data_IF_159138001764
#
_entry.id   IF_159138001764
#
_cell.length_a   1.000
_cell.length_b   1.000
_cell.length_c   1.000
_cell.angle_alpha   90.00
_cell.angle_beta   90.00
_cell.angle_gamma   90.00
#
_symmetry.space_group_name_H-M   'P 1'
#
loop_
_entity.id
_entity.type
_entity.pdbx_description
1 polymer ?
#
# COMPACT_ATOMS: atom_id res chain seq x y z
N UNK A 1 -12.54 -14.49 18.62
CA UNK A 1 -11.02 -13.52 19.29
C UNK A 1 -10.23 -13.72 18.78
N UNK A 2 -10.08 -12.34 17.60
CA UNK A 2 -8.50 -12.70 16.69
C UNK A 2 -7.62 -11.81 18.29
N UNK A 3 -6.78 -13.09 18.49
CA UNK A 3 -5.73 -12.56 19.37
C UNK A 3 -4.92 -11.74 18.59
N UNK A 4 -5.08 -10.85 19.23
CA UNK A 4 -3.43 -9.52 19.05
C UNK A 4 -2.16 -9.91 19.37
N UNK A 5 -1.47 -10.06 18.94
CA UNK A 5 0.31 -10.44 18.98
C UNK A 5 0.46 -9.26 19.60
N UNK A 6 1.15 -9.39 21.15
CA UNK A 6 2.05 -7.46 21.23
C UNK A 6 3.75 -8.51 21.68
N UNK A 7 4.39 -7.15 20.99
CA UNK A 7 5.99 -7.54 21.07
C UNK A 7 6.69 -6.03 21.79
N UNK A 8 7.37 -5.89 22.73
CA UNK A 8 7.84 -4.82 23.06
C UNK A 8 9.53 -5.12 22.35
N UNK A 9 9.99 -3.92 21.66
CA UNK A 9 11.81 -4.12 21.75
C UNK A 9 11.80 -2.49 21.97
N UNK A 10 12.77 -1.94 22.85
CA UNK A 10 13.37 -0.88 23.44
C UNK A 10 12.47 -0.10 24.30
N UNK A 11 12.24 0.79 23.75
CA UNK A 11 11.07 1.93 24.05
C UNK A 11 9.74 1.73 23.59
N UNK A 12 9.61 0.57 22.26
CA UNK A 12 8.53 0.71 21.52
C UNK A 12 7.51 -0.57 21.41
N UNK A 13 6.22 -0.49 21.60
CA UNK A 13 5.52 -1.43 21.57
C UNK A 13 4.52 -1.66 20.34
N UNK A 14 5.27 -3.25 19.87
CA UNK A 14 4.03 -3.52 18.64
C UNK A 14 3.17 -4.23 18.62
N UNK A 15 1.91 -4.13 17.75
CA UNK A 15 0.50 -4.88 18.30
C UNK A 15 0.46 -4.92 16.33
N UNK A 16 0.32 -6.85 16.71
CA UNK A 16 -0.16 -6.72 15.15
C UNK A 16 -1.66 -7.73 15.36
N UNK A 17 -2.36 -6.84 14.73
CA UNK A 17 -3.64 -7.73 14.38
C UNK A 17 -4.39 -7.81 12.99
N UNK A 18 -4.91 -8.02 12.51
CA UNK A 18 -5.92 -8.09 11.39
C UNK A 18 -6.77 -6.58 10.69
N UNK A 19 -6.44 -5.92 9.90
CA UNK A 19 -7.02 -5.17 9.66
C UNK A 19 -8.15 -5.30 9.04
N UNK A 20 -9.54 -4.71 8.78
CA UNK A 20 -10.50 -4.91 8.09
C UNK A 20 -10.32 -4.13 6.95
N UNK A 21 -9.49 -4.78 5.78
CA UNK A 21 -9.65 -3.43 5.13
C UNK A 21 -10.50 -4.09 3.58
N UNK A 22 -11.05 -3.27 2.92
CA UNK A 22 -12.19 -3.98 1.89
C UNK A 22 -10.82 -3.60 0.67
N UNK A 23 -9.27 -3.49 0.73
CA UNK A 23 -8.49 -3.34 -0.26
C UNK A 23 -8.23 -4.45 -0.39
N UNK A 24 -8.20 -5.14 -1.72
CA UNK A 24 -7.37 -6.57 -2.23
C UNK A 24 -5.96 -6.36 -1.61
N UNK A 25 -6.15 -8.60 -1.04
CA UNK A 25 -4.72 -8.43 -0.95
C UNK A 25 -3.97 -7.70 0.43
N UNK A 26 -4.83 -6.79 1.01
CA UNK A 26 -4.37 -6.22 2.54
C UNK A 26 -4.19 -7.70 3.37
N UNK A 27 -3.93 -7.60 4.27
CA UNK A 27 -3.95 -8.43 5.71
C UNK A 27 -3.20 -7.95 6.94
N UNK A 28 -2.26 -8.39 7.84
CA UNK A 28 -2.09 -8.15 8.49
C UNK A 28 -1.33 -6.57 9.15
N UNK A 29 -1.94 -5.79 10.03
CA UNK A 29 -1.37 -4.80 10.15
C UNK A 29 -0.81 -4.60 11.49
N UNK A 30 0.73 -4.15 11.69
CA UNK A 30 1.16 -3.75 12.36
C UNK A 30 1.07 -2.26 13.51
N UNK A 31 0.81 -2.17 14.23
CA UNK A 31 0.29 -0.43 15.22
C UNK A 31 1.77 -0.46 16.12
N UNK A 32 2.40 0.79 15.98
CA UNK A 32 3.85 0.91 16.73
C UNK A 32 3.08 1.79 17.71
N UNK A 33 3.86 1.78 19.36
CA UNK A 33 3.16 2.64 19.93
C UNK A 33 4.86 3.14 21.04
N UNK A 34 4.55 4.28 21.17
CA UNK A 34 5.84 5.03 22.58
C UNK A 34 4.90 4.71 23.84
N UNK A 35 3.95 4.74 23.91
CA UNK A 35 3.37 4.80 25.66
C UNK A 35 3.39 3.18 25.71
N UNK A 36 2.84 3.41 27.33
CA UNK A 36 2.22 2.07 28.14
C UNK A 36 1.54 0.67 27.26
N UNK A 37 2.28 -0.49 27.13
CA UNK A 37 1.75 -1.52 27.11
C UNK A 37 0.84 -2.06 25.65
N UNK A 38 0.97 -0.66 24.73
CA UNK A 38 0.38 -0.90 23.33
C UNK A 38 -1.00 -0.47 23.15
N UNK A 39 -1.37 0.74 24.35
CA UNK A 39 -2.35 1.13 24.16
C UNK A 39 -2.18 2.70 23.62
N UNK A 40 -3.43 3.60 23.03
CA UNK A 40 -3.65 4.91 23.22
C UNK A 40 -3.29 4.99 21.72
N UNK A 41 -2.98 6.35 20.69
CA UNK A 41 -2.62 5.95 19.00
C UNK A 41 -2.19 5.48 18.90
N UNK A 42 -1.53 4.87 17.78
CA UNK A 42 -0.71 4.43 17.29
C UNK A 42 0.63 5.78 16.89
N UNK A 43 1.81 5.41 16.82
CA UNK A 43 2.30 6.97 15.63
C UNK A 43 2.50 6.68 14.88
N UNK A 44 2.45 5.34 14.66
CA UNK A 44 2.20 4.51 13.20
C UNK A 44 1.51 3.11 12.45
N UNK A 45 1.09 2.99 11.66
CA UNK A 45 0.07 1.63 11.19
C UNK A 45 1.01 1.21 9.92
N UNK A 46 1.34 0.13 10.12
CA UNK A 46 1.64 -0.53 8.11
C UNK A 46 0.72 -1.74 8.19
N UNK A 47 0.01 -1.75 6.87
CA UNK A 47 -0.30 -2.83 6.41
C UNK A 47 0.23 -3.94 5.54
N UNK A 48 0.67 -5.25 5.85
CA UNK A 48 1.00 -5.55 5.12
C UNK A 48 0.16 -6.08 4.00
N UNK A 49 0.94 -6.36 2.71
CA UNK A 49 0.26 -6.79 1.76
C UNK A 49 0.72 -7.93 0.74
N UNK A 50 0.03 -8.50 0.33
CA UNK A 50 0.76 -10.25 -0.48
C UNK A 50 1.67 -10.83 0.15
N UNK A 51 2.65 -11.12 -0.57
CA UNK A 51 3.53 -11.23 0.25
C UNK A 51 4.90 -10.89 1.46
N UNK A 52 4.49 -9.48 1.55
CA UNK A 52 4.76 -8.84 3.03
C UNK A 52 4.05 -9.95 4.27
N UNK A 53 3.28 -10.44 3.76
CA UNK A 53 1.94 -10.91 5.09
C UNK A 53 2.77 -12.75 5.70
N UNK A 54 3.86 -12.14 5.93
CA UNK A 54 4.94 -13.14 6.67
C UNK A 54 5.40 -12.95 7.79
N UNK A 55 5.32 -13.87 9.03
CA UNK A 55 6.28 -13.52 10.28
C UNK A 55 7.08 -13.07 10.18
N UNK A 56 8.33 -13.34 9.25
CA UNK A 56 9.70 -13.10 8.87
C UNK A 56 9.54 -10.99 8.58
N UNK A 57 8.51 -10.71 7.60
CA UNK A 57 8.39 -9.67 7.11
C UNK A 57 7.82 -8.44 8.07
N UNK A 58 6.81 -9.23 8.66
CA UNK A 58 6.72 -8.37 10.34
C UNK A 58 7.74 -7.86 11.28
N UNK A 59 8.65 -9.24 11.42
CA UNK A 59 9.46 -8.99 12.22
C UNK A 59 10.72 -8.27 11.72
N UNK A 60 11.09 -8.46 10.58
CA UNK A 60 11.91 -7.47 9.76
C UNK A 60 11.69 -5.63 10.11
N UNK A 61 10.10 -5.53 9.82
CA UNK A 61 9.77 -4.05 9.93
C UNK A 61 9.78 -3.78 11.57
N UNK A 62 9.59 -4.72 12.20
CA UNK A 62 9.75 -4.36 13.92
C UNK A 62 10.97 -4.08 14.62
N UNK A 63 12.05 -4.97 13.98
CA UNK A 63 13.24 -4.79 14.20
C UNK A 63 14.19 -3.52 13.76
N UNK A 64 13.92 -3.25 12.50
CA UNK A 64 14.18 -1.80 11.48
C UNK A 64 14.05 -0.73 12.53
N UNK A 65 12.59 -1.09 12.67
CA UNK A 65 11.65 0.69 13.24
C UNK A 65 12.27 0.57 14.32
N UNK A 66 12.89 -0.10 15.48
CA UNK A 66 13.79 0.17 16.50
C UNK A 66 14.53 0.81 16.78
N UNK A 67 15.55 -0.12 15.93
CA UNK A 67 16.77 0.20 15.94
C UNK A 67 17.55 0.63 14.95
N UNK A 68 17.01 1.09 13.56
CA UNK A 68 17.61 1.84 12.80
C UNK A 68 16.82 3.39 12.82
N UNK A 69 17.35 3.95 13.58
CA UNK A 69 16.94 5.95 13.56
C UNK A 69 16.53 6.84 12.13
N UNK A 70 17.35 6.22 11.20
CA UNK A 70 16.92 6.76 9.64
C UNK A 70 15.64 6.34 9.59
N UNK A 71 15.63 5.06 9.44
CA UNK A 71 14.48 4.19 8.92
C UNK A 71 13.13 4.47 9.49
N UNK A 72 13.37 4.73 10.76
CA UNK A 72 12.27 5.45 11.62
C UNK A 72 11.92 6.75 11.04
N UNK A 73 12.95 7.79 11.32
CA UNK A 73 12.38 9.05 10.58
C UNK A 73 11.59 8.67 9.44
N UNK A 74 11.67 7.96 8.68
CA UNK A 74 11.54 8.03 7.21
C UNK A 74 10.00 7.24 7.45
N UNK A 75 9.90 6.53 8.46
CA UNK A 75 8.31 6.01 8.69
C UNK A 75 7.61 7.04 8.99
N UNK A 76 8.09 8.11 10.17
CA UNK A 76 7.47 8.41 10.68
C UNK A 76 6.83 9.83 9.58
N UNK A 77 8.04 10.21 8.89
CA UNK A 77 7.86 11.37 8.14
C UNK A 77 6.84 10.97 6.82
N UNK A 78 6.55 9.69 6.48
CA UNK A 78 5.84 9.22 5.11
C UNK A 78 6.44 9.10 4.35
N UNK A 79 8.30 9.52 4.25
CA UNK A 79 8.76 8.88 3.23
C UNK A 79 9.43 7.44 2.98
N UNK A 80 9.46 6.56 3.92
CA UNK A 80 9.53 5.31 3.73
C UNK A 80 8.81 4.37 2.48
N UNK A 81 9.58 4.05 1.81
CA UNK A 81 9.06 3.18 0.12
C UNK A 81 8.09 2.71 0.95
N UNK A 82 7.59 1.75 1.85
CA UNK A 82 6.35 1.16 2.27
C UNK A 82 5.05 1.90 1.81
N UNK A 83 5.45 2.79 2.74
CA UNK A 83 4.29 4.14 2.87
C UNK A 83 3.62 4.51 1.40
N UNK A 84 4.82 4.67 0.71
CA UNK A 84 4.68 5.21 -0.52
C UNK A 84 4.25 4.81 -1.38
N UNK A 85 4.19 3.13 -1.70
CA UNK A 85 3.53 2.11 -2.11
C UNK A 85 2.26 2.07 -1.97
N UNK A 86 2.27 1.31 -0.36
CA UNK A 86 0.36 1.83 0.07
C UNK A 86 -0.42 2.30 -0.35
N UNK A 87 0.36 3.67 -0.20
CA UNK A 87 -0.44 5.13 -0.08
C UNK A 87 -0.97 4.74 -1.93
N UNK A 88 -0.39 4.57 -2.91
CA UNK A 88 -0.46 4.67 -4.65
C UNK A 88 -1.70 3.30 -4.57
N UNK A 89 -0.92 2.15 -3.86
CA UNK A 89 -1.82 1.07 -3.87
C UNK A 89 -3.62 0.89 -3.71
N UNK A 90 -3.67 1.54 -2.43
CA UNK A 90 -4.96 2.02 -1.68
C UNK A 90 -5.57 2.70 -2.55
N UNK A 91 -4.66 4.34 -3.35
CA UNK A 91 -6.16 4.72 -4.39
C UNK A 91 -6.33 4.09 -5.19
N UNK A 92 -5.81 2.98 -5.57
CA UNK A 92 -5.84 2.79 -6.91
C UNK A 92 -6.49 1.14 -7.15
N UNK A 93 -6.01 0.19 -6.49
CA UNK A 93 -7.18 -1.10 -6.27
C UNK A 93 -8.81 -1.41 -5.98
N UNK A 94 -9.07 -0.10 -5.35
CA UNK A 94 -10.72 -0.14 -5.52
C UNK A 94 -11.44 0.28 -6.59
N UNK A 95 -10.54 1.49 -7.42
CA UNK A 95 -10.51 1.75 -8.99
C UNK A 95 -10.38 0.21 -9.54
N UNK A 96 -9.58 -0.59 -9.67
CA UNK A 96 -9.27 -1.60 -10.62
C UNK A 96 -9.98 -2.89 -9.91
N UNK A 97 -11.08 -2.86 -9.09
CA UNK A 97 -11.80 -3.94 -8.32
C UNK A 97 -13.30 -3.45 -8.87
N UNK A 98 -13.44 -1.95 -9.32
CA UNK A 98 -14.64 -1.52 -9.43
C UNK A 98 -15.35 -1.39 -10.78
N UNK A 99 -14.15 -1.18 -11.63
CA UNK A 99 -14.35 -1.37 -13.31
C UNK A 99 -14.49 -1.89 -13.94
N UNK A 100 -13.65 -3.43 -13.26
CA UNK A 100 -13.79 -4.65 -13.77
C UNK A 100 -14.70 -5.89 -13.33
N UNK A 101 -15.98 -6.17 -14.29
CA UNK A 101 -16.87 -7.21 -14.12
C UNK A 101 -15.83 -8.55 -14.37
N UNK A 102 -14.58 -8.70 -13.44
CA UNK A 102 -13.41 -9.62 -13.25
C UNK A 102 -14.05 -10.70 -12.46
N UNK A 103 -13.69 -12.30 -12.57
CA UNK A 103 -14.11 -13.05 -11.83
C UNK A 103 -13.02 -12.45 -10.25
N UNK A 104 -13.25 -13.05 -9.09
CA UNK A 104 -12.56 -12.74 -7.84
C UNK A 104 -11.28 -13.09 -7.79
N UNK A 105 -10.95 -14.66 -8.35
CA UNK A 105 -9.81 -14.57 -8.47
C UNK A 105 -8.69 -13.76 -9.77
N UNK A 106 -9.21 -13.54 -10.87
CA UNK A 106 -8.18 -12.06 -11.56
C UNK A 106 -8.23 -10.88 -11.00
N UNK A 107 -9.32 -10.54 -10.45
CA UNK A 107 -8.96 -9.13 -9.57
C UNK A 107 -7.60 -9.35 -8.69
N UNK A 108 -7.93 -10.77 -7.84
CA UNK A 108 -6.81 -10.81 -6.67
C UNK A 108 -4.96 -11.08 -7.91
N UNK A 109 -5.24 -11.40 -8.76
CA UNK A 109 -4.01 -11.28 -9.56
C UNK A 109 -3.42 -10.43 -10.37
N UNK A 110 -4.50 -9.66 -10.47
CA UNK A 110 -4.49 -7.91 -11.78
C UNK A 110 -3.77 -7.13 -10.13
N UNK A 111 -4.34 -6.93 -9.12
CA UNK A 111 -4.21 -6.26 -8.09
C UNK A 111 -2.58 -6.75 -7.09
N UNK A 112 -2.07 -7.95 -7.47
CA UNK A 112 -1.11 -8.31 -6.85
C UNK A 112 0.18 -7.96 -7.93
N UNK A 113 -0.33 -8.19 -9.16
CA UNK A 113 0.60 -7.45 -10.50
C UNK A 113 1.09 -6.19 -10.24
N UNK A 114 -0.46 -4.99 -9.56
CA UNK A 114 -0.43 -3.87 -10.06
C UNK A 114 1.04 -3.17 -8.52
N UNK A 115 0.23 -3.93 -7.15
CA UNK A 115 0.94 -4.05 -6.17
C UNK A 115 2.66 -4.14 -6.47
N UNK A 116 2.94 -5.10 -7.10
CA UNK A 116 4.27 -5.43 -7.73
C UNK A 116 4.74 -4.12 -8.60
N UNK A 117 4.32 -3.60 -9.31
CA UNK A 117 4.48 -2.59 -10.34
C UNK A 117 4.58 -1.50 -9.36
N UNK A 118 3.91 -0.95 -8.99
CA UNK A 118 4.20 0.44 -8.18
C UNK A 118 5.26 0.49 -7.14
N UNK A 119 5.61 -0.82 -6.60
CA UNK A 119 6.89 -1.11 -6.30
C UNK A 119 8.00 -0.71 -6.54
N UNK A 120 8.33 -1.55 -7.59
CA UNK A 120 9.32 -1.36 -9.35
C UNK A 120 9.40 0.29 -8.77
N UNK A 121 8.55 0.57 -9.58
CA UNK A 121 8.26 1.99 -10.64
C UNK A 121 7.93 3.06 -9.63
N UNK A 122 8.15 2.93 -8.68
CA UNK A 122 7.84 4.62 -7.60
C UNK A 122 8.05 5.82 -7.91
N UNK A 123 9.58 6.11 -7.86
CA UNK A 123 10.07 7.23 -8.34
C UNK A 123 9.31 7.35 -9.66
N UNK A 124 9.21 6.45 -10.63
CA UNK A 124 9.07 7.26 -11.86
C UNK A 124 7.39 7.16 -11.93
N UNK A 125 6.30 6.53 -10.99
CA UNK A 125 4.73 7.04 -10.98
C UNK A 125 4.90 8.54 -10.42
N UNK A 126 5.46 8.76 -9.37
CA UNK A 126 5.62 9.85 -8.51
C UNK A 126 6.34 10.95 -9.62
N UNK A 127 6.95 11.04 -9.99
CA UNK A 127 7.58 12.19 -11.06
C UNK A 127 6.91 12.38 -12.43
N UNK A 128 5.86 11.18 -12.43
CA UNK A 128 5.19 11.81 -13.83
C UNK A 128 4.20 12.81 -13.93
N UNK A 129 4.42 14.03 -14.90
CA UNK A 129 3.79 14.84 -14.53
C UNK A 129 2.01 15.27 -14.40
N UNK A 130 1.85 14.30 -15.57
CA UNK A 130 0.14 13.79 -15.76
C UNK A 130 -0.63 13.56 -14.35
N UNK A 131 0.21 12.26 -13.67
CA UNK A 131 -0.07 11.47 -12.48
C UNK A 131 0.15 12.65 -11.34
N UNK A 132 1.06 12.96 -11.30
CA UNK A 132 1.09 13.82 -10.51
C UNK A 132 -0.02 15.21 -10.23
N UNK A 133 0.02 15.59 -11.20
CA UNK A 133 -1.26 16.56 -11.43
C UNK A 133 -2.50 15.92 -10.91
N UNK A 134 -2.54 14.61 -11.44
CA UNK A 134 -4.28 14.16 -11.00
C UNK A 134 -3.94 13.47 -9.69
N UNK A 135 -3.09 13.53 -8.54
CA UNK A 135 -3.05 12.98 -7.35
C UNK A 135 -3.53 14.37 -6.63
N UNK A 136 -2.53 15.67 -7.41
CA UNK A 136 -2.93 16.79 -6.37
C UNK A 136 -4.91 17.24 -6.72
N UNK A 137 -5.18 17.28 -8.02
CA UNK A 137 -6.41 17.13 -8.30
C UNK A 137 -7.40 16.41 -6.75
N UNK A 138 -6.80 15.01 -7.03
CA UNK A 138 -7.70 14.28 -5.96
C UNK A 138 -7.78 15.13 -4.34
N UNK A 139 -6.07 15.38 -4.13
CA UNK A 139 -6.02 15.88 -2.89
C UNK A 139 -7.04 17.14 -2.70
N UNK A 140 -7.44 17.77 -3.74
CA UNK A 140 -8.30 19.11 -3.74
C UNK A 140 -9.74 19.25 -3.52
N UNK A 141 -10.39 17.43 -3.77
CA UNK A 141 -11.50 16.88 -3.75
C UNK A 141 -12.31 17.29 -5.13
N UNK A 142 -11.18 17.57 -5.80
CA UNK A 142 -12.05 17.52 -7.31
C UNK A 142 -12.32 16.47 -7.81
N UNK A 143 -13.90 16.43 -8.84
CA UNK A 143 -14.64 15.28 -8.97
C UNK A 143 -13.78 14.22 -9.74
N UNK A 144 -13.85 13.28 -9.37
CA UNK A 144 -12.65 11.82 -9.79
C UNK A 144 -13.60 11.27 -10.93
N UNK A 145 -12.82 11.06 -12.31
CA UNK A 145 -12.58 10.49 -13.24
C UNK A 145 -12.26 9.20 -12.76
N UNK A 146 -12.60 7.92 -11.87
CA UNK A 146 -12.17 6.68 -11.49
C UNK A 146 -11.04 6.00 -12.92
N UNK A 147 -11.42 6.10 -13.46
CA UNK A 147 -10.01 5.38 -15.01
C UNK A 147 -9.28 6.18 -15.13
N UNK A 148 -8.84 7.69 -15.00
CA UNK A 148 -8.15 8.40 -15.58
C UNK A 148 -6.65 8.28 -14.87
N UNK A 149 -6.89 7.84 -13.63
CA UNK A 149 -5.89 7.30 -12.03
C UNK A 149 -5.02 6.15 -12.94
N UNK A 150 -6.06 4.96 -13.38
CA UNK A 150 -5.13 4.17 -13.36
C UNK A 150 -4.61 3.77 -15.10
N UNK A 151 -5.77 4.79 -15.89
CA UNK A 151 -4.70 5.18 -17.46
C UNK A 151 -3.54 5.57 -17.34
N UNK A 152 -3.50 6.71 -16.65
CA UNK A 152 -2.29 7.43 -16.12
C UNK A 152 -1.05 6.72 -15.39
N UNK A 153 -1.33 5.93 -14.55
CA UNK A 153 -0.46 4.40 -13.99
C UNK A 153 0.15 3.39 -15.14
N UNK A 154 -1.13 3.16 -15.84
CA UNK A 154 -0.12 2.65 -17.19
C UNK A 154 0.30 3.22 -18.35
N UNK A 155 0.37 4.70 -18.04
CA UNK A 155 0.89 5.32 -19.54
C UNK A 155 2.39 5.71 -18.85
N UNK A 156 2.91 6.18 -17.41
CA UNK A 156 3.53 6.30 -16.85
C UNK A 156 5.27 5.24 -17.40
N UNK A 157 4.41 4.05 -17.76
CA UNK A 157 6.02 2.92 -18.09
C UNK A 157 6.03 3.05 -19.79
N UNK A 158 5.26 3.58 -20.53
CA UNK A 158 5.40 3.42 -22.05
C UNK A 158 4.82 2.23 -22.69
N UNK A 159 4.57 1.37 -21.45
CA UNK A 159 3.90 -0.42 -22.49
C UNK A 159 2.65 -0.25 -23.07
N UNK A 160 2.28 0.48 -24.18
CA UNK A 160 0.99 -0.07 -24.66
C UNK A 160 0.85 -1.38 -24.47
N UNK A 161 -0.40 -1.72 -23.73
CA UNK A 161 -0.76 -2.75 -23.36
C UNK A 161 -0.01 -4.12 -22.31
N UNK A 162 1.08 -3.96 -21.71
CA UNK A 162 1.62 -5.16 -20.92
C UNK A 162 1.74 -5.27 -19.34
N UNK A 163 0.94 -4.34 -18.41
CA UNK A 163 -0.14 -4.89 -17.57
C UNK A 163 -0.79 -5.58 -18.37
N UNK A 164 -1.23 -7.17 -17.45
CA UNK A 164 -2.75 -7.31 -18.30
C UNK A 164 -3.74 -7.10 -17.72
N UNK A 165 -4.30 -5.97 -18.33
CA UNK A 165 -5.02 -4.99 -18.73
C UNK A 165 -5.64 -5.00 -20.38
N UNK A 166 -4.92 -5.71 -20.99
CA UNK A 166 -4.89 -5.85 -22.20
C UNK A 166 -6.06 -7.43 -23.04
N UNK A 167 -6.75 -7.64 -22.08
CA UNK A 167 -8.25 -8.03 -22.04
C UNK A 167 -9.21 -6.91 -22.27
N UNK A 168 -8.68 -5.73 -21.92
CA UNK A 168 -9.57 -4.51 -22.14
C UNK A 168 -9.80 -3.78 -23.21
N UNK A 169 -9.18 -4.65 -24.65
CA UNK A 169 -9.87 -4.33 -26.19
C UNK A 169 -9.98 -5.46 -26.24
N UNK A 170 -11.20 -6.07 -26.68
CA UNK A 170 -11.89 -6.79 -27.76
C UNK A 170 -11.99 -8.13 -26.87
N UNK A 171 -13.75 -8.12 -26.73
CA UNK A 171 -14.94 -8.87 -27.93
C UNK A 171 -16.33 -7.95 -27.26
#
# INVERSE_FOLDING_TARGET
>A
MHQKARRKIGPFYFVTGQKTSKVVGAGPCVSVYISLEGEGIPVIERTMYFEEQTADHIDNFCQKFAHDTHYRQSCLEGTAHWRRVGHLYELNAPILAEEEELPEADVFRACREMFHFIRRDLDRIEQHPEYKAEMARQSRGEEHVLGTTLSLLAQVTGVRGGIGLSGLQGH
#
